data_IF_284996197450
#
_entry.id   IF_284996197450
#
_cell.length_a   1.000
_cell.length_b   1.000
_cell.length_c   1.000
_cell.angle_alpha   90.00
_cell.angle_beta   90.00
_cell.angle_gamma   90.00
#
_symmetry.space_group_name_H-M   'P 1'
#
loop_
_entity.id
_entity.type
_entity.pdbx_description
1 polymer ?
#
# COMPACT_ATOMS: atom_id res chain seq x y z
N UNK A 1 -10.43 0.82 -35.32
CA UNK A 1 -10.84 0.39 -33.66
C UNK A 1 -9.12 0.79 -32.85
N UNK A 2 -9.40 1.76 -32.27
CA UNK A 2 -8.45 2.27 -31.60
C UNK A 2 -8.94 2.04 -30.31
N UNK A 3 -7.96 0.75 -29.40
CA UNK A 3 -8.28 -0.23 -28.19
C UNK A 3 -7.60 1.32 -27.46
N UNK A 4 -8.59 1.58 -26.48
CA UNK A 4 -8.48 2.28 -25.23
C UNK A 4 -7.54 1.57 -23.97
N UNK A 5 -6.31 2.45 -24.25
CA UNK A 5 -5.18 1.99 -23.24
C UNK A 5 -5.84 1.54 -21.85
N UNK A 6 -5.27 0.70 -21.36
CA UNK A 6 -6.04 -0.11 -19.98
C UNK A 6 -5.65 1.01 -18.91
N UNK A 7 -6.94 1.22 -17.82
CA UNK A 7 -6.64 2.29 -17.00
C UNK A 7 -5.55 2.12 -16.06
N UNK A 8 -4.68 3.39 -15.87
CA UNK A 8 -3.57 3.69 -15.66
C UNK A 8 -3.72 3.42 -14.16
N UNK A 9 -2.72 2.04 -13.59
CA UNK A 9 -2.87 1.70 -12.32
C UNK A 9 -2.68 3.20 -11.27
N UNK A 10 -3.12 3.96 -10.54
CA UNK A 10 -2.78 5.13 -9.97
C UNK A 10 -2.38 4.26 -8.54
N UNK A 11 -1.07 4.20 -8.37
CA UNK A 11 0.07 4.18 -7.01
C UNK A 11 -0.50 5.19 -6.02
N UNK A 12 -1.35 5.87 -5.81
CA UNK A 12 -1.94 6.64 -4.46
C UNK A 12 -1.27 6.21 -3.09
N UNK A 13 -0.91 7.29 -2.88
CA UNK A 13 -0.20 7.05 -0.98
C UNK A 13 -1.21 7.09 -0.29
N UNK A 14 -1.57 6.10 0.34
CA UNK A 14 -2.95 5.93 1.18
C UNK A 14 -2.65 6.71 2.45
N UNK A 15 -3.12 7.88 2.07
CA UNK A 15 -3.10 9.06 3.83
C UNK A 15 -4.10 8.26 4.90
N UNK A 16 -3.99 7.08 5.49
CA UNK A 16 -4.87 6.61 6.10
C UNK A 16 -4.42 7.93 7.59
N UNK A 17 -4.61 9.35 7.70
CA UNK A 17 -4.20 9.57 8.85
C UNK A 17 -5.30 9.57 10.04
N UNK A 18 -5.03 9.56 11.52
CA UNK A 18 -5.13 9.55 12.42
C UNK A 18 -6.38 10.00 12.45
N UNK A 19 -7.59 9.24 12.18
CA UNK A 19 -8.75 9.03 12.81
C UNK A 19 -9.14 8.37 14.07
N UNK A 20 -9.12 9.08 15.23
CA UNK A 20 -9.42 8.70 16.46
C UNK A 20 -11.15 8.59 16.56
N UNK A 21 -11.72 8.13 15.27
CA UNK A 21 -13.19 7.59 15.14
C UNK A 21 -13.33 6.92 16.77
N UNK A 22 -13.49 6.96 17.71
CA UNK A 22 -14.29 6.40 18.32
C UNK A 22 -15.65 6.47 17.86
N UNK A 23 -16.13 5.62 17.65
CA UNK A 23 -17.55 5.05 17.13
C UNK A 23 -18.14 4.70 18.51
N UNK A 24 -18.66 5.65 19.21
CA UNK A 24 -19.76 4.95 20.67
C UNK A 24 -20.86 4.20 20.35
N UNK A 25 -20.18 2.54 20.37
CA UNK A 25 -21.14 1.46 20.23
C UNK A 25 -22.59 1.94 19.94
N UNK A 26 -23.47 1.80 19.07
CA UNK A 26 -25.12 2.00 19.38
C UNK A 26 -25.44 1.32 17.87
N UNK A 27 -24.69 0.35 17.29
CA UNK A 27 -25.23 -0.74 16.14
C UNK A 27 -24.65 -2.11 16.49
N UNK A 28 -26.11 -2.83 17.39
CA UNK A 28 -26.01 -4.23 17.78
C UNK A 28 -25.72 -4.65 16.56
N UNK A 29 -24.68 -4.99 15.83
CA UNK A 29 -24.54 -6.11 14.73
C UNK A 29 -24.96 -7.59 15.10
N UNK A 30 -25.36 -8.64 14.38
CA UNK A 30 -25.39 -9.84 15.23
C UNK A 30 -24.64 -10.79 14.62
N UNK A 31 -23.87 -11.25 15.99
CA UNK A 31 -22.28 -12.33 15.63
C UNK A 31 -22.56 -13.31 14.58
N UNK A 32 -21.83 -13.39 13.09
CA UNK A 32 -21.76 -14.57 12.09
C UNK A 32 -20.19 -14.58 12.45
N UNK A 33 -19.31 -15.78 13.23
CA UNK A 33 -18.16 -15.83 12.72
C UNK A 33 -17.14 -15.55 11.44
N UNK A 34 -16.04 -15.50 11.99
CA UNK A 34 -14.96 -15.58 11.05
C UNK A 34 -15.05 -16.74 9.70
N UNK A 35 -15.24 -15.96 8.59
CA UNK A 35 -14.60 -16.75 7.26
C UNK A 35 -14.08 -15.63 6.59
N UNK A 36 -12.92 -16.07 6.28
CA UNK A 36 -11.43 -14.87 5.50
C UNK A 36 -12.05 -14.57 4.20
N UNK A 37 -11.35 -13.47 3.49
CA UNK A 37 -11.14 -13.10 2.28
C UNK A 37 -11.65 -14.05 0.88
N UNK A 38 -12.50 -14.08 0.10
CA UNK A 38 -12.90 -14.51 -0.50
C UNK A 38 -13.91 -14.33 -1.72
N UNK A 39 -13.95 -13.84 -2.87
CA UNK A 39 -14.62 -13.38 -3.84
C UNK A 39 -15.79 -14.44 -3.73
N UNK A 40 -16.25 -14.55 -3.01
CA UNK A 40 -17.68 -15.98 -3.07
C UNK A 40 -18.09 -16.03 -2.29
N UNK A 41 -19.43 -15.34 -2.20
CA UNK A 41 -20.65 -15.96 -1.13
C UNK A 41 -21.92 -16.01 -1.82
N UNK A 42 -21.96 -17.41 -2.42
CA UNK A 42 -23.24 -18.06 -3.01
C UNK A 42 -24.61 -17.83 -2.74
N UNK A 43 -25.08 -16.92 -1.31
CA UNK A 43 -25.97 -16.75 -1.29
C UNK A 43 -26.24 -15.73 -1.04
N UNK A 44 -26.27 -14.78 -1.95
CA UNK A 44 -26.72 -12.89 -1.50
C UNK A 44 -28.50 -12.91 -1.60
N UNK A 45 -28.89 -12.29 -0.65
CA UNK A 45 -30.43 -12.05 -1.02
C UNK A 45 -30.47 -10.81 -2.11
N UNK A 46 -31.27 -10.85 -2.64
CA UNK A 46 -31.68 -9.33 -3.52
C UNK A 46 -32.04 -8.51 -3.09
N UNK A 47 -30.73 -7.13 -3.31
CA UNK A 47 -30.86 -6.30 -2.16
C UNK A 47 -32.38 -5.30 -2.28
N UNK A 48 -32.95 -5.34 -3.60
CA UNK A 48 -34.39 -4.40 -4.17
C UNK A 48 -35.25 -5.45 -3.32
N UNK A 49 -35.36 -6.86 -3.35
CA UNK A 49 -37.08 -7.35 -3.19
C UNK A 49 -36.78 -8.21 -1.37
N UNK A 50 -35.61 -8.29 -1.36
CA UNK A 50 -34.90 -8.80 -0.32
C UNK A 50 -35.84 -10.37 0.27
N UNK A 51 -36.52 -11.00 -0.86
CA UNK A 51 -37.07 -12.11 -0.99
C UNK A 51 -36.69 -13.11 -1.91
N UNK A 52 -35.79 -13.18 -2.75
CA UNK A 52 -35.23 -13.96 -3.53
C UNK A 52 -33.91 -14.04 -3.59
N UNK A 53 -33.06 -15.25 -4.03
CA UNK A 53 -31.60 -14.94 -4.41
C UNK A 53 -31.52 -14.55 -5.17
N UNK A 54 -30.49 -13.62 -4.84
CA UNK A 54 -29.73 -12.79 -5.96
C UNK A 54 -28.81 -13.62 -7.24
N UNK A 55 -28.96 -13.18 -8.67
CA UNK A 55 -28.66 -14.08 -9.62
C UNK A 55 -27.32 -13.27 -10.22
N UNK A 56 -27.49 -11.65 -10.49
CA UNK A 56 -27.13 -10.83 -11.30
C UNK A 56 -26.56 -9.46 -10.25
N UNK A 57 -25.62 -8.68 -10.52
CA UNK A 57 -24.97 -7.11 -9.92
C UNK A 57 -24.99 -6.47 -11.10
N UNK A 58 -25.38 -5.02 -10.78
CA UNK A 58 -25.71 -4.33 -11.23
C UNK A 58 -24.19 -3.30 -11.59
N UNK A 59 -23.77 -3.91 -12.99
CA UNK A 59 -22.40 -2.98 -13.26
C UNK A 59 -21.75 -1.37 -13.01
N UNK A 60 -22.96 -0.76 -12.48
CA UNK A 60 -23.52 1.29 -12.26
C UNK A 60 -23.10 0.81 -10.66
N UNK A 61 -23.94 0.55 -9.88
CA UNK A 61 -24.50 0.91 -8.69
C UNK A 61 -23.77 -0.66 -7.55
N UNK A 62 -23.40 -1.58 -8.10
CA UNK A 62 -23.24 -3.01 -7.67
C UNK A 62 -24.42 -4.13 -6.88
N UNK A 63 -25.53 -3.19 -7.02
CA UNK A 63 -26.80 -3.92 -6.36
C UNK A 63 -27.23 -5.13 -7.09
N UNK A 64 -27.18 -6.30 -5.96
CA UNK A 64 -27.38 -7.60 -6.07
C UNK A 64 -28.98 -7.86 -6.16
N UNK A 65 -29.00 -8.34 -7.33
CA UNK A 65 -30.87 -8.62 -8.08
C UNK A 65 -31.20 -10.19 -8.30
N UNK A 66 -32.53 -10.25 -8.09
CA UNK A 66 -32.80 -11.57 -8.35
C UNK A 66 -33.56 -11.58 -10.05
N UNK A 67 -33.63 -10.66 -10.90
CA UNK A 67 -34.10 -10.66 -12.09
C UNK A 67 -33.89 -9.20 -12.63
N UNK A 68 -34.83 -9.10 -14.30
CA UNK A 68 -35.09 -7.59 -14.48
C UNK A 68 -35.89 -7.17 -13.46
N UNK A 69 -37.46 -7.61 -13.11
CA UNK A 69 -38.17 -6.86 -12.12
C UNK A 69 -37.26 -5.94 -11.26
N UNK A 70 -36.33 -6.51 -10.22
CA UNK A 70 -35.82 -6.02 -9.66
C UNK A 70 -34.57 -4.71 -10.18
N UNK A 71 -33.90 -5.42 -11.51
CA UNK A 71 -33.60 -4.64 -12.02
C UNK A 71 -33.96 -3.19 -12.31
N UNK A 72 -34.94 -3.22 -12.91
CA UNK A 72 -36.24 -2.02 -13.71
C UNK A 72 -36.25 -1.12 -12.19
N UNK A 73 -36.30 -1.56 -10.61
CA UNK A 73 -36.53 -0.95 -9.38
C UNK A 73 -35.79 -0.65 -8.59
N UNK A 74 -34.19 -0.78 -9.05
CA UNK A 74 -32.70 -0.64 -8.23
C UNK A 74 -32.44 0.51 -8.37
N UNK A 75 -32.71 1.66 -9.18
CA UNK A 75 -32.39 2.79 -9.43
C UNK A 75 -32.34 3.54 -10.67
N UNK A 76 -33.20 4.60 -11.02
CA UNK A 76 -33.50 4.88 -11.79
C UNK A 76 -32.51 5.55 -13.45
N UNK A 77 -31.58 6.44 -12.13
CA UNK A 77 -30.41 6.21 -13.21
C UNK A 77 -29.36 5.81 -13.52
N UNK A 78 -29.41 4.10 -12.90
CA UNK A 78 -28.71 3.12 -13.17
C UNK A 78 -29.67 2.05 -14.64
N UNK A 79 -30.77 2.34 -14.66
CA UNK A 79 -32.01 1.94 -15.37
C UNK A 79 -31.77 2.96 -16.92
N UNK A 80 -31.79 4.41 -16.66
CA UNK A 80 -32.39 5.08 -17.86
C UNK A 80 -30.72 5.15 -18.28
N UNK A 81 -29.76 5.30 -17.69
CA UNK A 81 -28.40 5.28 -18.77
C UNK A 81 -28.17 4.07 -19.48
N UNK A 82 -28.43 2.56 -19.08
CA UNK A 82 -28.33 1.52 -19.74
C UNK A 82 -29.41 1.60 -20.92
N UNK A 83 -30.68 2.07 -20.97
CA UNK A 83 -31.33 1.87 -22.10
C UNK A 83 -31.06 3.49 -23.24
N UNK A 84 -30.51 4.23 -22.54
CA UNK A 84 -29.91 5.72 -23.26
C UNK A 84 -28.81 4.86 -23.83
N UNK A 85 -27.52 4.37 -24.01
CA UNK A 85 -27.18 3.63 -24.09
C UNK A 85 -27.17 3.13 -25.74
N UNK A 86 -28.07 2.08 -25.31
CA UNK A 86 -28.96 0.87 -26.45
C UNK A 86 -29.53 1.73 -27.49
N UNK A 87 -30.35 3.03 -27.01
CA UNK A 87 -31.28 3.67 -28.14
C UNK A 87 -30.19 4.07 -28.63
N UNK A 88 -29.44 4.96 -28.03
CA UNK A 88 -28.17 5.63 -29.07
C UNK A 88 -27.18 4.73 -30.01
N UNK A 89 -27.18 3.47 -29.68
CA UNK A 89 -26.15 2.71 -30.57
C UNK A 89 -26.92 1.94 -31.83
N UNK A 90 -28.25 1.68 -31.23
CA UNK A 90 -29.22 1.25 -32.93
C UNK A 90 -29.74 2.64 -33.32
N UNK A 91 -29.90 4.15 -33.20
CA UNK A 91 -29.75 5.12 -34.01
C UNK A 91 -28.72 5.42 -34.53
N UNK A 92 -27.76 4.73 -34.22
CA UNK A 92 -26.32 4.95 -34.68
C UNK A 92 -25.54 3.50 -35.56
N UNK A 93 -26.83 2.41 -36.04
CA UNK A 93 -26.52 1.95 -36.84
C UNK A 93 -27.44 2.12 -37.94
N UNK A 94 -28.76 2.87 -37.84
CA UNK A 94 -29.58 3.02 -39.00
C UNK A 94 -29.80 4.64 -39.65
N UNK A 95 -28.09 4.39 -40.28
CA UNK A 95 -28.43 5.90 -40.76
C UNK A 95 -27.82 6.19 -42.35
N UNK A 96 -29.35 6.01 -42.85
CA UNK A 96 -29.03 6.29 -44.25
C UNK A 96 -30.48 7.59 -44.67
N UNK A 97 -30.09 8.62 -45.07
CA UNK A 97 -30.40 9.60 -45.06
C UNK A 97 -28.96 10.91 -45.58
N UNK A 98 -29.95 11.39 -46.72
CA UNK A 98 -29.26 12.68 -47.64
C UNK A 98 -28.73 13.66 -46.72
N UNK A 99 -27.99 14.32 -47.76
CA UNK A 99 -27.13 15.95 -47.47
C UNK A 99 -28.18 16.60 -46.44
N UNK A 100 -29.43 17.21 -46.70
CA UNK A 100 -30.56 17.62 -45.95
C UNK A 100 -30.62 17.51 -44.73
N UNK A 101 -30.49 15.74 -44.31
CA UNK A 101 -30.91 15.65 -43.38
C UNK A 101 -29.46 15.81 -42.30
N UNK A 102 -28.55 16.23 -42.75
CA UNK A 102 -27.02 16.81 -41.58
C UNK A 102 -27.15 17.98 -41.33
N UNK A 103 -27.40 18.85 -42.26
CA UNK A 103 -27.68 20.25 -41.62
C UNK A 103 -28.90 20.21 -40.33
N UNK A 104 -29.80 19.75 -40.35
CA UNK A 104 -31.45 19.72 -39.76
C UNK A 104 -30.67 18.71 -38.26
N UNK A 105 -29.80 17.55 -38.72
CA UNK A 105 -29.30 16.97 -37.38
C UNK A 105 -28.17 17.74 -36.65
N UNK A 106 -27.40 18.53 -37.44
CA UNK A 106 -26.66 19.53 -37.23
C UNK A 106 -26.90 20.58 -35.99
N UNK A 107 -28.34 21.22 -36.56
CA UNK A 107 -29.07 22.08 -35.77
C UNK A 107 -29.93 21.79 -34.78
N UNK A 108 -30.17 20.52 -34.94
CA UNK A 108 -30.79 19.73 -33.71
C UNK A 108 -29.85 19.39 -32.70
N UNK A 109 -28.22 19.02 -33.07
CA UNK A 109 -27.36 18.85 -32.31
C UNK A 109 -26.97 20.15 -31.25
N UNK A 110 -26.58 21.58 -31.90
CA UNK A 110 -26.43 22.31 -31.63
C UNK A 110 -27.39 22.78 -30.44
N UNK A 111 -28.87 22.33 -30.97
CA UNK A 111 -30.09 22.65 -30.16
C UNK A 111 -30.14 21.97 -28.23
N UNK A 112 -29.46 20.65 -28.63
CA UNK A 112 -29.18 19.62 -27.76
C UNK A 112 -27.79 19.70 -27.10
N UNK A 113 -26.82 20.67 -27.43
CA UNK A 113 -25.69 20.76 -27.01
C UNK A 113 -25.90 22.20 -25.78
N UNK A 114 -26.92 23.26 -26.59
CA UNK A 114 -27.02 24.48 -25.65
C UNK A 114 -28.31 24.11 -24.69
N UNK A 115 -29.19 23.13 -24.85
CA UNK A 115 -30.23 22.23 -24.09
C UNK A 115 -28.89 21.71 -22.83
N UNK A 116 -28.17 21.27 -23.33
CA UNK A 116 -27.30 20.19 -22.32
C UNK A 116 -26.13 20.37 -22.17
N UNK A 117 -25.88 21.29 -21.48
CA UNK A 117 -23.88 21.99 -21.17
C UNK A 117 -23.13 20.79 -21.52
N UNK A 118 -22.20 20.88 -22.36
CA UNK A 118 -21.23 19.62 -21.79
C UNK A 118 -20.66 19.11 -20.93
N UNK A 119 -20.50 19.94 -19.98
CA UNK A 119 -20.05 19.68 -18.27
C UNK A 119 -21.31 19.87 -17.50
N UNK A 120 -21.51 18.67 -16.92
CA UNK A 120 -22.28 18.63 -16.31
C UNK A 120 -21.66 19.15 -14.84
N UNK A 121 -22.65 19.44 -14.23
CA UNK A 121 -21.94 20.14 -12.80
C UNK A 121 -21.35 19.01 -11.87
N UNK A 122 -21.48 17.76 -12.26
CA UNK A 122 -20.82 16.89 -11.76
C UNK A 122 -19.34 16.82 -12.23
N UNK A 123 -19.05 17.30 -13.29
CA UNK A 123 -18.34 17.31 -14.11
C UNK A 123 -16.83 18.08 -13.67
N UNK A 124 -17.61 18.96 -13.46
CA UNK A 124 -17.02 20.59 -12.93
C UNK A 124 -16.39 20.37 -11.25
N UNK A 125 -16.80 19.69 -10.64
CA UNK A 125 -16.92 19.15 -9.14
C UNK A 125 -15.95 18.26 -9.41
N UNK A 126 -15.59 17.41 -10.14
CA UNK A 126 -14.56 16.38 -10.38
C UNK A 126 -13.06 17.29 -10.91
N UNK A 127 -13.59 18.04 -12.26
CA UNK A 127 -11.84 18.97 -12.55
C UNK A 127 -11.86 20.38 -10.88
N UNK A 128 -12.67 20.24 -10.13
CA UNK A 128 -12.13 21.01 -8.92
C UNK A 128 -11.65 19.84 -7.88
N UNK A 129 -11.86 18.83 -7.64
CA UNK A 129 -10.91 17.75 -6.96
C UNK A 129 -9.70 17.46 -7.70
N UNK A 130 -9.68 16.95 -9.07
CA UNK A 130 -8.28 17.27 -9.41
C UNK A 130 -7.00 18.25 -9.13
N UNK A 131 -7.96 19.46 -9.41
CA UNK A 131 -7.06 20.48 -9.43
C UNK A 131 -6.47 20.69 -7.68
N UNK A 132 -7.30 20.38 -6.97
CA UNK A 132 -7.20 20.32 -5.24
C UNK A 132 -5.92 18.86 -5.02
N UNK A 133 -5.63 17.78 -6.04
CA UNK A 133 -5.45 16.68 -6.36
C UNK A 133 -3.76 16.71 -6.17
N UNK A 134 -3.58 17.82 -7.68
CA UNK A 134 -2.89 18.20 -8.20
C UNK A 134 -1.55 19.42 -7.19
N UNK A 135 -2.51 20.08 -6.37
CA UNK A 135 -1.84 20.83 -5.42
C UNK A 135 -1.71 20.35 -3.88
N UNK A 136 -1.86 18.84 -4.15
CA UNK A 136 -1.48 18.47 -2.93
C UNK A 136 -2.41 18.69 -1.46
N UNK A 137 -3.44 19.21 -2.11
CA UNK A 137 -4.34 20.37 -0.73
C UNK A 137 -5.75 19.34 -0.65
N UNK A 138 -6.00 18.00 -1.46
CA UNK A 138 -7.19 17.18 -1.40
C UNK A 138 -7.26 16.74 0.00
N UNK A 139 -7.80 16.83 0.81
CA UNK A 139 -8.36 16.24 2.22
C UNK A 139 -10.23 16.21 2.39
N UNK A 140 -10.00 15.14 2.99
CA UNK A 140 -11.35 14.59 3.56
C UNK A 140 -12.24 15.32 3.64
N UNK A 141 -11.45 16.96 3.91
CA UNK A 141 -12.90 18.33 4.23
C UNK A 141 -12.80 18.58 2.90
N UNK A 142 -12.13 18.40 2.19
CA UNK A 142 -12.51 19.25 0.76
C UNK A 142 -13.35 18.98 0.50
N UNK A 143 -14.31 17.04 0.98
CA UNK A 143 -15.66 17.08 0.32
C UNK A 143 -16.49 17.31 0.92
N UNK A 144 -17.82 17.19 0.47
CA UNK A 144 -18.84 17.58 0.74
C UNK A 144 -19.82 16.13 2.09
N UNK A 145 -20.36 17.04 2.60
CA UNK A 145 -20.54 15.79 3.80
C UNK A 145 -21.36 14.40 3.01
N UNK A 146 -21.96 14.86 1.88
CA UNK A 146 -22.64 13.50 0.74
C UNK A 146 -21.48 12.95 0.31
N UNK A 147 -20.40 13.26 -0.59
CA UNK A 147 -19.57 13.17 -0.85
C UNK A 147 -18.52 12.22 0.29
N UNK A 148 -18.43 12.75 1.16
CA UNK A 148 -17.54 12.40 2.30
C UNK A 148 -18.20 10.88 2.85
N UNK A 149 -19.26 11.00 3.25
CA UNK A 149 -20.47 9.82 3.70
C UNK A 149 -20.40 8.66 2.27
N UNK A 150 -20.41 8.65 1.79
CA UNK A 150 -20.38 7.93 0.25
C UNK A 150 -18.78 7.24 0.07
N UNK A 151 -17.86 8.30 0.37
CA UNK A 151 -16.64 7.69 0.46
C UNK A 151 -16.25 6.14 1.24
N UNK A 152 -16.83 7.27 2.86
CA UNK A 152 -16.27 6.20 3.76
C UNK A 152 -17.00 5.04 3.73
N UNK A 153 -18.28 5.35 3.03
CA UNK A 153 -18.79 3.61 2.90
C UNK A 153 -18.73 3.06 1.78
N UNK A 154 -17.71 3.13 0.97
CA UNK A 154 -17.15 2.64 0.29
C UNK A 154 -16.08 2.11 0.22
N UNK A 155 -15.10 3.00 1.47
CA UNK A 155 -13.70 2.13 2.12
C UNK A 155 -14.48 1.24 3.04
N UNK A 156 -15.47 1.38 4.03
CA UNK A 156 -15.88 0.44 4.76
C UNK A 156 -16.97 -0.73 4.03
N UNK A 157 -16.87 -0.68 2.92
CA UNK A 157 -17.51 -1.74 1.95
C UNK A 157 -16.38 -2.72 1.66
N UNK A 158 -15.20 -2.13 1.15
CA UNK A 158 -13.99 -2.49 0.64
C UNK A 158 -14.29 -2.32 -0.85
N UNK A 159 -15.38 -1.88 -1.63
CA UNK A 159 -14.90 -1.11 -3.02
C UNK A 159 -14.09 -0.59 -3.43
N UNK A 160 -13.03 0.55 -2.65
CA UNK A 160 -12.72 0.71 -3.28
C UNK A 160 -11.23 0.25 -3.47
N UNK A 161 -10.89 -0.96 -3.28
CA UNK A 161 -10.08 -1.68 -2.47
C UNK A 161 -9.60 -2.16 -3.65
N UNK A 162 -10.25 -2.26 -4.74
CA UNK A 162 -10.03 -3.01 -6.45
C UNK A 162 -9.03 -1.67 -7.02
N UNK A 163 -9.28 -0.33 -7.00
CA UNK A 163 -8.54 0.65 -7.28
C UNK A 163 -7.06 0.99 -6.68
N UNK A 164 -6.90 0.58 -5.39
CA UNK A 164 -5.86 0.19 -5.17
C UNK A 164 -4.71 -0.50 -6.07
N UNK A 165 -3.75 -0.40 -5.75
CA UNK A 165 -2.63 -0.91 -6.57
C UNK A 165 -1.78 -1.56 -5.19
N UNK A 166 -1.50 -3.13 -5.14
CA UNK A 166 -1.14 -3.54 -3.66
C UNK A 166 0.49 -3.72 -3.89
N UNK A 167 1.47 -2.61 -3.61
CA UNK A 167 2.74 -3.40 -3.37
C UNK A 167 3.17 -4.38 -3.20
N UNK A 168 4.08 -5.01 -4.07
CA UNK A 168 4.48 -6.36 -3.84
C UNK A 168 6.16 -6.15 -3.59
N UNK A 169 6.14 -6.53 -2.16
CA UNK A 169 7.32 -6.62 -1.49
C UNK A 169 8.95 -7.17 -2.23
N UNK A 170 9.75 -6.28 -2.00
CA UNK A 170 11.09 -6.22 -2.84
C UNK A 170 11.94 -7.72 -2.57
N UNK A 171 11.79 -7.97 -1.02
CA UNK A 171 12.23 -9.78 -0.78
C UNK A 171 11.10 -10.62 -1.24
N UNK A 172 10.48 -10.86 -1.81
CA UNK A 172 9.51 -12.03 -2.95
C UNK A 172 10.09 -12.33 -3.74
N UNK A 173 10.92 -11.42 -4.69
CA UNK A 173 12.06 -11.68 -5.39
C UNK A 173 13.09 -13.06 -5.42
N UNK A 174 13.33 -13.36 -6.32
CA UNK A 174 14.64 -14.36 -6.69
C UNK A 174 15.86 -13.89 -6.20
N UNK A 175 16.50 -14.40 -5.46
CA UNK A 175 17.97 -13.50 -4.92
C UNK A 175 18.92 -13.24 -6.10
N UNK A 176 18.59 -14.19 -6.79
CA UNK A 176 19.68 -13.85 -8.31
C UNK A 176 19.14 -12.83 -9.09
N UNK A 177 17.59 -12.81 -9.15
CA UNK A 177 16.97 -11.80 -9.90
C UNK A 177 17.34 -10.10 -9.10
N UNK A 178 17.27 -10.09 -7.58
CA UNK A 178 17.42 -8.72 -7.19
C UNK A 178 18.59 -8.77 -7.32
N UNK A 179 19.37 -9.43 -7.09
CA UNK A 179 21.34 -9.12 -7.21
C UNK A 179 21.53 -8.59 -8.57
N UNK A 180 20.90 -9.29 -9.32
CA UNK A 180 21.73 -9.04 -10.75
C UNK A 180 20.66 -6.66 -11.20
N UNK A 181 19.44 -6.67 -10.38
CA UNK A 181 18.89 -5.49 -10.71
C UNK A 181 19.99 -4.47 -9.86
N UNK A 182 20.05 -4.20 -8.63
CA UNK A 182 20.95 -4.01 -7.70
C UNK A 182 22.39 -3.86 -8.02
N UNK A 183 22.62 -4.35 -9.04
CA UNK A 183 24.52 -4.73 -8.98
C UNK A 183 25.29 -3.32 -9.28
N UNK A 184 24.69 -2.44 -10.54
CA UNK A 184 25.22 -1.53 -10.80
C UNK A 184 25.07 -0.36 -9.74
N UNK A 185 23.87 0.14 -8.80
CA UNK A 185 23.80 0.65 -7.93
C UNK A 185 24.73 0.45 -6.90
N UNK A 186 24.69 -0.56 -6.44
CA UNK A 186 25.83 -1.28 -5.30
C UNK A 186 27.20 -0.81 -5.55
N UNK A 187 27.73 -1.10 -7.18
CA UNK A 187 28.82 -0.77 -7.10
C UNK A 187 29.36 0.27 -7.74
N UNK A 188 28.10 1.82 -7.44
CA UNK A 188 28.25 2.80 -8.02
C UNK A 188 29.51 3.37 -9.20
N UNK A 189 29.02 2.36 -10.19
CA UNK A 189 29.94 2.66 -11.59
C UNK A 189 28.93 3.78 -12.24
N UNK A 190 27.99 3.58 -12.48
CA UNK A 190 27.73 4.96 -13.36
C UNK A 190 26.41 5.39 -12.56
N UNK A 191 26.25 7.24 -12.70
CA UNK A 191 25.46 7.95 -13.11
C UNK A 191 25.27 8.30 -14.28
N UNK A 192 23.84 7.91 -14.90
CA UNK A 192 23.26 8.25 -16.44
C UNK A 192 23.40 9.62 -16.43
N UNK A 193 24.26 10.36 -16.76
CA UNK A 193 24.15 11.96 -17.24
C UNK A 193 22.87 11.33 -18.50
N UNK A 194 21.48 11.73 -18.01
CA UNK A 194 20.22 12.34 -19.34
C UNK A 194 20.98 11.85 -20.64
N UNK A 195 20.42 10.63 -21.13
CA UNK A 195 20.43 11.10 -22.75
C UNK A 195 18.76 11.95 -22.78
N UNK A 196 19.19 13.44 -22.82
CA UNK A 196 17.85 14.30 -23.30
C UNK A 196 16.77 13.62 -24.48
N UNK A 197 16.25 12.65 -24.79
CA UNK A 197 15.81 12.63 -26.01
C UNK A 197 14.96 10.48 -25.57
N UNK A 198 14.98 10.39 -24.96
CA UNK A 198 14.09 8.69 -24.38
C UNK A 198 12.67 9.54 -23.85
N UNK A 199 11.65 9.45 -24.45
CA UNK A 199 10.59 9.42 -23.72
C UNK A 199 10.72 8.78 -22.21
N UNK A 200 9.97 9.18 -21.45
CA UNK A 200 10.21 8.77 -20.14
C UNK A 200 8.85 7.57 -19.86
N UNK A 201 9.11 6.40 -20.52
CA UNK A 201 8.22 5.67 -20.53
C UNK A 201 9.19 4.23 -19.77
N UNK A 202 10.15 4.79 -18.80
CA UNK A 202 11.23 4.32 -17.71
C UNK A 202 10.30 3.84 -16.64
N UNK A 203 10.07 2.63 -17.06
CA UNK A 203 9.47 1.53 -15.57
C UNK A 203 10.87 2.15 -14.35
N UNK A 204 11.37 3.47 -14.26
CA UNK A 204 12.21 4.05 -13.41
C UNK A 204 11.61 4.33 -12.01
N UNK A 205 10.52 3.66 -11.07
CA UNK A 205 9.65 3.29 -9.82
C UNK A 205 10.70 2.26 -9.49
N UNK A 206 11.65 2.53 -8.65
CA UNK A 206 12.51 1.57 -7.85
C UNK A 206 11.61 2.23 -6.48
N UNK A 207 10.18 1.68 -6.17
CA UNK A 207 9.52 2.49 -5.17
C UNK A 207 10.41 2.38 -3.89
N UNK A 208 10.73 1.09 -3.69
CA UNK A 208 11.42 0.49 -2.05
C UNK A 208 12.51 -0.97 -3.01
N UNK A 209 13.19 -0.76 -1.96
CA UNK A 209 14.69 -0.19 -1.13
C UNK A 209 15.19 1.09 -1.43
N UNK A 210 14.99 2.50 -1.15
CA UNK A 210 15.52 3.36 -1.13
C UNK A 210 17.08 3.38 -0.44
N UNK A 211 16.95 2.86 0.49
CA UNK A 211 18.58 2.73 1.15
C UNK A 211 18.80 1.04 0.71
N UNK A 212 20.23 1.46 -0.48
CA UNK A 212 20.51 0.14 -0.50
C UNK A 212 22.20 0.00 0.23
N UNK A 213 22.59 -1.25 0.42
CA UNK A 213 23.75 -1.06 1.12
C UNK A 213 24.69 -1.66 0.11
N UNK A 214 25.23 -0.57 -0.09
CA UNK A 214 26.88 -0.45 -1.40
C UNK A 214 28.23 -0.61 -0.88
N UNK A 215 28.73 -1.50 -1.81
CA UNK A 215 30.60 -1.57 -1.66
C UNK A 215 30.97 -0.54 -0.68
N UNK A 216 30.91 0.69 -1.21
CA UNK A 216 31.58 2.19 -0.29
C UNK A 216 30.58 1.59 1.04
N UNK A 217 29.62 1.30 1.38
CA UNK A 217 29.13 0.75 2.86
C UNK A 217 29.66 0.12 3.14
N UNK A 218 29.96 -1.20 2.47
CA UNK A 218 31.18 -2.12 3.56
C UNK A 218 32.07 -1.81 3.65
N UNK A 219 32.86 -0.96 2.73
CA UNK A 219 34.69 -0.76 2.99
C UNK A 219 34.04 0.18 4.66
N UNK A 220 33.69 1.08 4.76
CA UNK A 220 33.74 2.38 6.05
C UNK A 220 32.94 1.31 6.74
N UNK A 221 32.50 0.38 6.96
CA UNK A 221 31.88 -0.41 8.64
C UNK A 221 33.16 -0.52 9.02
N UNK A 222 32.69 -0.20 10.33
CA UNK A 222 34.10 -0.61 11.50
C UNK A 222 33.82 -2.10 12.11
N UNK A 223 35.32 -2.72 12.31
CA UNK A 223 34.81 -3.58 12.78
C UNK A 223 34.20 -3.82 13.70
N UNK A 224 33.66 -5.02 13.96
CA UNK A 224 32.43 -5.31 15.42
C UNK A 224 33.10 -5.59 16.36
N UNK A 225 34.45 -6.15 16.67
CA UNK A 225 34.84 -5.83 18.17
C UNK A 225 35.19 -4.68 18.47
N UNK A 226 35.41 -3.96 17.50
CA UNK A 226 35.37 -1.58 18.18
C UNK A 226 34.52 -1.93 18.57
N UNK A 227 33.46 -1.85 18.25
CA UNK A 227 31.81 -1.77 19.11
C UNK A 227 31.58 -2.38 20.08
N UNK A 228 31.68 -3.89 20.25
CA UNK A 228 30.94 -4.68 21.46
C UNK A 228 32.24 -5.84 21.08
N UNK A 229 33.06 -6.41 22.20
CA UNK A 229 34.22 -7.16 22.12
C UNK A 229 33.21 -8.54 22.04
N UNK A 230 32.62 -8.92 23.02
CA UNK A 230 31.77 -10.27 22.67
C UNK A 230 30.44 -10.40 22.78
N UNK A 231 29.87 -10.15 21.70
CA UNK A 231 28.38 -9.70 21.56
C UNK A 231 27.62 -11.12 21.88
N UNK A 232 26.49 -10.85 22.57
CA UNK A 232 25.56 -12.37 22.64
C UNK A 232 24.62 -12.71 20.90
N UNK A 233 25.20 -13.47 20.23
CA UNK A 233 25.01 -13.85 18.92
C UNK A 233 23.54 -14.60 18.75
N UNK A 234 23.40 -15.04 19.72
CA UNK A 234 21.99 -15.92 19.72
C UNK A 234 20.55 -14.61 20.37
N UNK A 235 20.96 -13.58 21.32
CA UNK A 235 20.23 -12.72 21.31
C UNK A 235 20.47 -12.02 20.46
N UNK A 236 21.07 -11.23 19.18
CA UNK A 236 21.19 -10.46 18.42
C UNK A 236 20.17 -11.01 17.17
N UNK A 237 20.70 -12.09 17.37
CA UNK A 237 19.74 -13.22 16.39
C UNK A 237 18.50 -12.81 16.62
N UNK A 238 17.94 -13.40 17.69
CA UNK A 238 16.05 -12.96 17.75
C UNK A 238 16.07 -11.73 17.37
N UNK A 239 16.72 -10.42 18.23
CA UNK A 239 16.41 -9.28 18.23
C UNK A 239 16.47 -9.02 16.76
N UNK A 240 17.35 -9.29 15.81
CA UNK A 240 17.29 -8.52 14.70
C UNK A 240 15.51 -8.96 13.88
N UNK A 241 15.50 -10.51 14.09
CA UNK A 241 13.78 -11.26 13.66
C UNK A 241 12.69 -9.80 14.07
N UNK A 242 12.95 -8.94 15.33
CA UNK A 242 11.82 -8.37 15.59
C UNK A 242 12.48 -6.61 15.21
N UNK A 243 13.51 -6.64 14.83
CA UNK A 243 13.80 -5.12 14.40
C UNK A 243 13.93 -5.15 12.50
N UNK A 244 13.07 -6.54 11.95
CA UNK A 244 13.36 -7.17 10.25
C UNK A 244 11.73 -6.98 10.30
N UNK A 245 10.97 -7.17 11.54
CA UNK A 245 9.31 -7.54 11.81
C UNK A 245 9.14 -5.97 11.70
N UNK A 246 9.34 -5.29 12.50
CA UNK A 246 9.18 -4.03 12.34
C UNK A 246 9.27 -3.11 11.42
N UNK A 247 10.35 -3.17 10.44
CA UNK A 247 10.67 -2.89 9.10
C UNK A 247 9.18 -3.25 8.35
N UNK A 248 9.44 -4.87 7.91
CA UNK A 248 8.03 -5.10 7.47
C UNK A 248 6.70 -5.11 7.40
N UNK A 249 6.34 -4.76 8.73
CA UNK A 249 5.17 -4.26 9.02
C UNK A 249 4.99 -3.01 8.94
N UNK A 250 5.88 -1.81 8.73
CA UNK A 250 5.65 -0.79 8.59
C UNK A 250 5.71 -0.24 7.04
N UNK A 251 6.61 -1.44 6.28
CA UNK A 251 6.43 -1.50 4.86
C UNK A 251 4.45 -2.00 4.11
N UNK A 252 4.28 -2.75 5.23
CA UNK A 252 3.09 -3.62 4.53
C UNK A 252 1.99 -2.38 5.15
N UNK A 253 1.67 -1.65 5.89
CA UNK A 253 1.38 -0.97 6.31
C UNK A 253 1.23 0.45 5.15
N UNK A 254 1.96 1.31 5.11
CA UNK A 254 2.22 2.23 3.89
C UNK A 254 2.36 1.51 2.60
N UNK A 255 1.88 0.43 2.63
CA UNK A 255 1.73 0.10 0.80
C UNK A 255 2.80 0.38 0.27
N UNK A 256 4.24 0.04 0.81
CA UNK A 256 5.60 0.09 0.16
C UNK A 256 6.16 1.02 0.04
N UNK A 257 5.63 2.03 0.69
CA UNK A 257 6.15 3.68 0.82
C UNK A 257 5.93 4.46 2.20
N UNK A 258 6.91 4.56 2.93
CA UNK A 258 7.19 5.03 4.22
C UNK A 258 7.09 6.83 3.98
N UNK A 259 7.62 7.25 2.76
CA UNK A 259 7.91 8.37 2.12
C UNK A 259 6.41 9.24 2.50
N UNK A 260 5.10 8.40 2.45
CA UNK A 260 3.81 9.11 2.75
C UNK A 260 3.45 10.07 3.76
N UNK A 261 3.79 9.23 4.78
CA UNK A 261 4.66 9.92 6.39
C UNK A 261 5.22 9.82 6.84
N UNK A 262 6.34 9.85 6.57
CA UNK A 262 7.54 9.96 7.40
C UNK A 262 7.60 9.74 9.28
N UNK A 263 7.01 10.89 9.30
CA UNK A 263 6.60 11.06 10.81
C UNK A 263 5.24 9.80 11.48
N UNK A 264 4.80 9.72 11.04
CA UNK A 264 3.92 8.52 11.20
C UNK A 264 4.35 7.21 11.40
N UNK A 265 5.04 6.77 10.10
CA UNK A 265 6.08 5.54 9.93
C UNK A 265 7.13 5.28 10.81
N UNK A 266 8.16 6.32 11.39
CA UNK A 266 8.75 6.20 11.69
C UNK A 266 8.27 6.34 13.61
N UNK A 267 7.20 6.92 14.06
CA UNK A 267 6.68 7.03 15.54
C UNK A 267 5.94 5.38 15.52
N UNK A 268 5.35 5.06 14.44
CA UNK A 268 4.82 3.45 14.43
C UNK A 268 6.36 2.64 14.77
N UNK A 269 6.96 2.44 13.75
CA UNK A 269 8.53 1.52 13.89
C UNK A 269 8.87 1.56 15.04
N UNK A 270 8.66 2.69 15.95
CA UNK A 270 9.51 3.15 17.06
C UNK A 270 8.06 2.21 18.50
N UNK A 271 6.88 2.33 17.66
CA UNK A 271 5.94 1.72 18.65
C UNK A 271 5.78 0.49 18.51
N UNK A 272 6.42 -0.79 17.57
CA UNK A 272 6.13 -1.63 17.43
C UNK A 272 7.55 -2.36 18.18
N UNK A 273 8.90 -1.82 17.68
CA UNK A 273 9.83 -2.33 18.18
C UNK A 273 10.08 -1.71 19.24
N UNK A 274 10.24 -3.07 20.35
CA UNK A 274 11.16 -2.70 21.81
C UNK A 274 12.52 -2.93 21.68
N UNK A 275 13.14 -3.73 20.62
CA UNK A 275 14.37 -3.65 20.49
C UNK A 275 15.04 -2.10 20.30
N UNK A 276 14.36 -0.99 19.49
CA UNK A 276 14.89 -0.29 18.86
C UNK A 276 14.33 0.85 19.87
N UNK A 277 13.23 0.50 20.94
CA UNK A 277 13.46 1.44 22.52
C UNK A 277 14.41 1.45 22.73
N UNK A 278 14.90 -0.07 23.53
CA UNK A 278 15.67 -0.55 24.35
C UNK A 278 15.22 -1.56 25.50
N UNK A 279 14.20 -1.81 25.49
CA UNK A 279 13.21 -2.51 26.49
C UNK A 279 13.34 -3.79 26.13
N UNK A 280 13.38 -3.95 24.43
CA UNK A 280 13.45 -5.52 23.68
C UNK A 280 14.99 -6.09 24.27
N UNK A 281 15.04 -7.28 24.65
CA UNK A 281 15.86 -8.40 24.60
C UNK A 281 15.09 -9.75 24.38
N UNK A 282 15.61 -10.53 23.40
CA UNK A 282 14.79 -11.87 22.67
C UNK A 282 16.40 -13.03 23.01
N UNK A 283 15.33 -13.96 23.79
CA UNK A 283 16.38 -15.50 23.74
C UNK A 283 16.06 -16.47 23.21
N UNK A 284 14.83 -16.16 22.38
CA UNK A 284 13.96 -16.84 22.01
C UNK A 284 13.32 -16.54 20.45
N UNK A 285 13.08 -17.46 19.74
CA UNK A 285 12.33 -17.20 18.28
C UNK A 285 10.81 -16.90 19.07
N UNK A 286 10.43 -18.13 19.91
CA UNK A 286 8.99 -17.71 20.34
C UNK A 286 8.55 -16.88 21.32
N UNK A 287 9.68 -16.19 21.75
CA UNK A 287 9.25 -15.16 22.81
C UNK A 287 9.51 -13.76 21.40
N UNK A 288 10.06 -14.12 20.47
CA UNK A 288 10.01 -12.84 19.69
C UNK A 288 8.64 -13.01 18.64
N UNK A 289 7.84 -13.51 18.47
CA UNK A 289 6.92 -13.98 17.86
C UNK A 289 5.49 -13.63 18.76
N UNK A 290 5.43 -13.54 20.08
CA UNK A 290 4.26 -13.19 20.88
C UNK A 290 5.01 -11.49 20.92
N UNK A 291 6.43 -11.49 21.55
CA UNK A 291 5.98 -9.79 21.51
C UNK A 291 6.12 -9.48 20.28
N UNK A 292 6.13 -9.44 18.71
CA UNK A 292 5.27 -9.17 17.49
C UNK A 292 4.28 -9.08 17.50
N UNK A 293 3.72 -10.10 17.61
CA UNK A 293 2.07 -10.36 17.55
C UNK A 293 1.39 -9.14 18.95
N UNK A 294 2.36 -9.15 20.11
CA UNK A 294 1.29 -8.32 21.09
C UNK A 294 2.06 -6.73 20.86
N UNK A 295 2.85 -6.41 19.87
CA UNK A 295 3.48 -4.91 19.56
C UNK A 295 2.00 -4.16 19.19
N UNK A 296 2.67 -2.64 19.62
CA UNK A 296 1.94 -1.86 18.61
C UNK A 296 0.69 -1.68 19.73
N UNK A 297 -0.68 -0.66 19.20
CA UNK A 297 -1.74 -0.19 19.83
C UNK A 297 -2.54 -0.45 19.34
N UNK A 298 -4.14 -0.33 20.42
CA UNK A 298 -5.38 -1.04 19.65
C UNK A 298 -5.80 -0.84 18.41
N UNK A 299 -4.87 -0.14 17.18
CA UNK A 299 -5.49 0.24 16.05
C UNK A 299 -4.35 -0.68 15.36
N UNK A 300 -3.46 -1.66 15.85
CA UNK A 300 -2.52 -2.62 14.89
C UNK A 300 -3.27 -3.35 14.28
N UNK A 301 -2.59 -3.18 12.98
CA UNK A 301 -3.17 -4.12 12.14
C UNK A 301 -2.90 -5.53 12.22
N UNK A 302 -3.30 -6.13 13.03
CA UNK A 302 -3.24 -7.95 13.00
C UNK A 302 -2.63 -8.71 11.87
N UNK A 303 -3.56 -8.57 10.58
CA UNK A 303 -3.24 -9.54 9.50
C UNK A 303 -1.87 -9.22 9.32
N UNK A 304 -1.33 -7.76 9.30
CA UNK A 304 0.16 -7.00 8.51
C UNK A 304 0.91 -7.67 9.93
N UNK A 305 0.91 -7.96 10.61
CA UNK A 305 1.82 -8.45 11.89
C UNK A 305 1.94 -9.61 11.23
N UNK A 306 1.03 -10.82 10.71
CA UNK A 306 1.10 -12.01 10.71
C UNK A 306 2.16 -11.98 9.12
N UNK A 307 1.47 -11.26 8.37
CA UNK A 307 2.22 -11.32 6.94
C UNK A 307 3.67 -10.89 7.62
N UNK A 308 4.06 -9.66 8.09
CA UNK A 308 5.23 -9.23 8.68
C UNK A 308 6.58 -10.43 8.87
N UNK A 309 5.64 -11.26 9.48
CA UNK A 309 6.71 -12.52 10.28
C UNK A 309 7.01 -13.67 9.42
N UNK A 310 5.72 -13.39 8.39
CA UNK A 310 6.44 -14.55 6.93
C UNK A 310 6.97 -13.75 5.98
N UNK A 311 7.11 -12.45 5.94
CA UNK A 311 8.74 -11.28 5.21
C UNK A 311 9.59 -11.37 5.67
N UNK A 312 9.34 -11.31 7.33
CA UNK A 312 10.76 -11.81 7.98
C UNK A 312 11.40 -12.94 7.36
N UNK A 313 10.40 -13.89 7.12
CA UNK A 313 11.01 -15.20 7.04
C UNK A 313 11.99 -15.55 5.21
N UNK A 314 10.84 -14.17 4.11
CA UNK A 314 11.71 -14.19 3.52
C UNK A 314 12.55 -13.46 3.24
N UNK A 315 13.02 -12.14 3.80
CA UNK A 315 14.15 -11.25 4.20
C UNK A 315 15.35 -12.50 4.56
N UNK A 316 15.32 -13.11 5.53
CA UNK A 316 16.40 -14.09 5.84
C UNK A 316 16.68 -15.25 4.84
N UNK A 317 16.61 -15.29 3.75
CA UNK A 317 16.56 -16.16 2.94
C UNK A 317 18.25 -15.93 2.23
N UNK A 318 17.94 -14.17 1.90
CA UNK A 318 18.98 -13.71 1.00
C UNK A 318 20.01 -12.87 2.11
N UNK A 319 21.11 -12.82 2.09
CA UNK A 319 21.93 -11.77 3.44
C UNK A 319 21.93 -10.05 2.32
N UNK A 320 21.25 -9.70 1.35
CA UNK A 320 21.33 -9.30 0.90
C UNK A 320 20.17 -8.21 0.92
N UNK A 321 18.65 -9.02 1.28
CA UNK A 321 17.62 -8.38 1.75
C UNK A 321 17.94 -7.94 3.69
N UNK A 322 18.49 -8.80 3.83
CA UNK A 322 18.74 -8.27 5.25
C UNK A 322 19.26 -6.97 5.31
N UNK A 323 20.31 -6.94 4.37
CA UNK A 323 21.17 -5.59 4.65
C UNK A 323 20.30 -4.41 3.95
N UNK A 324 19.62 -4.68 3.24
CA UNK A 324 18.76 -3.76 2.52
C UNK A 324 17.77 -3.01 2.73
N UNK A 325 17.33 -3.68 4.08
CA UNK A 325 16.09 -3.82 5.17
C UNK A 325 16.72 -3.10 5.91
N UNK A 326 17.72 -3.29 6.68
CA UNK A 326 18.45 -2.15 7.72
C UNK A 326 19.24 -1.48 7.23
N UNK A 327 19.23 -1.17 6.11
CA UNK A 327 19.61 0.06 5.78
C UNK A 327 18.67 1.18 5.44
N UNK A 328 17.71 0.32 4.48
CA UNK A 328 16.22 1.90 3.85
C UNK A 328 15.62 2.11 5.15
N UNK A 329 15.37 1.02 6.44
CA UNK A 329 15.04 1.86 7.68
C UNK A 329 16.07 2.75 8.35
N UNK A 330 17.27 2.45 7.93
CA UNK A 330 18.44 3.44 8.29
C UNK A 330 18.21 4.64 7.81
N UNK A 331 18.00 4.93 6.76
CA UNK A 331 17.28 6.10 6.11
C UNK A 331 15.96 6.61 6.27
N UNK A 332 15.08 5.38 6.72
CA UNK A 332 13.74 6.05 7.26
C UNK A 332 13.82 7.09 8.33
N UNK A 333 14.59 6.53 9.46
CA UNK A 333 14.96 6.85 10.47
C UNK A 333 15.64 8.17 10.39
N UNK A 334 16.42 8.37 9.65
CA UNK A 334 17.69 9.36 9.24
C UNK A 334 16.74 10.43 8.99
N UNK A 335 15.95 10.66 8.06
CA UNK A 335 14.73 10.99 7.33
C UNK A 335 14.12 11.87 8.57
N UNK A 336 13.62 11.31 9.01
CA UNK A 336 12.79 11.73 10.26
C UNK A 336 13.22 12.43 11.30
N UNK A 337 14.65 12.07 11.72
CA UNK A 337 15.41 12.76 12.51
C UNK A 337 15.99 14.06 12.25
N UNK A 338 16.33 14.22 10.46
CA UNK A 338 16.64 15.48 10.06
C UNK A 338 15.67 16.53 9.49
N UNK A 339 14.51 15.97 9.59
CA UNK A 339 13.07 16.97 9.74
C UNK A 339 13.37 18.14 11.08
N UNK A 340 13.15 19.16 10.30
CA UNK A 340 13.36 20.45 10.90
C UNK A 340 11.73 20.72 12.14
N UNK A 341 11.00 20.15 11.12
CA UNK A 341 9.88 20.59 12.40
C UNK A 341 9.44 19.33 13.43
N UNK A 342 10.35 18.29 13.31
CA UNK A 342 10.67 17.26 14.67
C UNK A 342 11.04 17.91 15.92
N UNK A 343 10.17 17.25 17.03
CA UNK A 343 10.65 17.72 18.66
C UNK A 343 12.36 17.54 19.30
N UNK A 344 12.93 18.01 19.50
CA UNK A 344 14.60 18.31 20.10
C UNK A 344 14.13 16.54 20.90
N UNK A 345 13.11 16.37 21.84
CA UNK A 345 13.15 15.15 22.45
C UNK A 345 13.05 13.41 21.70
N UNK A 346 12.44 13.55 20.28
CA UNK A 346 11.86 12.56 19.13
C UNK A 346 13.51 12.39 18.79
N UNK A 347 14.24 13.53 18.34
CA UNK A 347 15.65 13.38 17.87
C UNK A 347 16.62 13.05 18.38
N UNK A 348 16.91 13.13 19.39
CA UNK A 348 17.29 12.29 20.48
C UNK A 348 17.04 11.10 20.83
N UNK A 349 16.07 10.50 20.68
CA UNK A 349 15.19 8.59 20.69
C UNK A 349 15.33 8.24 19.30
N UNK A 350 15.58 9.18 18.24
CA UNK A 350 15.86 8.27 17.04
C UNK A 350 17.26 8.23 17.10
N UNK A 351 17.56 9.41 17.32
CA UNK A 351 19.58 9.49 17.15
C UNK A 351 20.29 7.62 18.53
N UNK A 352 19.13 7.35 18.94
CA UNK A 352 19.57 6.03 19.64
C UNK A 352 19.33 5.21 18.86
N UNK A 353 18.21 4.96 17.89
CA UNK A 353 17.94 3.78 17.70
C UNK A 353 18.63 3.93 15.67
N UNK A 354 19.13 4.94 15.29
CA UNK A 354 20.31 5.35 14.23
C UNK A 354 21.40 4.50 15.33
N UNK A 355 21.64 4.43 16.10
CA UNK A 355 23.11 3.63 16.98
C UNK A 355 22.29 2.41 16.71
N UNK A 356 21.71 2.21 17.10
CA UNK A 356 20.99 0.18 17.08
C UNK A 356 21.22 0.02 15.63
N UNK A 357 20.49 0.56 14.67
CA UNK A 357 20.81 0.22 13.72
C UNK A 357 21.85 0.54 12.73
N UNK A 358 22.89 0.89 12.98
CA UNK A 358 24.13 1.03 12.35
C UNK A 358 24.74 -0.33 13.38
N UNK A 359 24.95 -0.44 14.32
CA UNK A 359 25.27 -1.52 15.43
C UNK A 359 24.85 -3.29 14.33
N UNK A 360 23.52 -2.98 13.92
CA UNK A 360 23.01 -4.00 13.96
C UNK A 360 23.39 -4.47 12.14
N UNK A 361 23.63 -3.69 11.51
CA UNK A 361 23.84 -3.12 9.91
C UNK A 361 25.44 -4.21 9.79
N UNK A 362 26.60 -3.51 11.03
CA UNK A 362 27.64 -3.76 11.09
C UNK A 362 27.95 -5.53 11.71
N UNK A 363 26.97 -5.85 12.87
CA UNK A 363 26.77 -7.32 13.16
C UNK A 363 26.44 -7.98 12.23
N UNK A 364 25.25 -7.87 11.61
CA UNK A 364 24.60 -8.73 10.65
C UNK A 364 25.58 -8.90 9.27
N UNK A 365 26.14 -8.05 8.95
CA UNK A 365 27.53 -8.12 8.18
C UNK A 365 28.47 -8.93 8.02
N UNK A 366 28.60 -8.43 9.53
CA UNK A 366 29.97 -9.88 10.25
C UNK A 366 29.31 -11.09 10.19
N UNK A 367 28.14 -11.58 10.82
CA UNK A 367 27.51 -12.79 10.58
C UNK A 367 27.12 -13.36 9.61
N UNK A 368 27.18 -13.02 8.52
CA UNK A 368 26.72 -13.00 7.62
C UNK A 368 28.01 -13.26 6.36
N UNK A 369 29.18 -13.06 6.48
CA UNK A 369 30.50 -13.09 6.15
C UNK A 369 31.38 -14.21 6.86
N UNK A 370 31.14 -14.63 7.89
CA UNK A 370 31.29 -15.66 8.62
C UNK A 370 30.74 -16.86 8.93
N UNK A 371 29.61 -16.88 9.02
CA UNK A 371 28.27 -18.43 9.17
C UNK A 371 27.32 -17.94 7.96
N UNK A 372 27.56 -18.73 6.88
CA UNK A 372 26.41 -18.49 6.01
C UNK A 372 25.05 -19.44 5.79
N UNK A 373 25.25 -20.34 7.19
CA UNK A 373 23.82 -20.96 7.91
C UNK A 373 23.13 -20.33 8.89
N UNK A 374 24.00 -19.52 9.48
CA UNK A 374 23.31 -18.56 10.59
C UNK A 374 21.80 -18.04 10.00
N UNK A 375 21.70 -17.60 9.01
CA UNK A 375 20.49 -16.99 8.34
C UNK A 375 19.33 -18.40 7.97
N UNK A 376 20.16 -19.24 7.48
CA UNK A 376 19.03 -20.42 7.17
C UNK A 376 18.61 -21.38 8.62
N UNK A 377 19.60 -21.29 9.20
CA UNK A 377 19.39 -21.59 10.71
C UNK A 377 17.99 -20.87 11.06
N UNK A 378 18.19 -19.46 11.70
CA UNK A 378 17.20 -18.94 12.12
C UNK A 378 15.94 -18.81 11.27
N UNK A 379 15.98 -19.17 10.09
CA UNK A 379 15.02 -18.85 9.12
C UNK A 379 13.96 -20.30 9.31
N UNK A 380 14.41 -20.95 9.51
CA UNK A 380 13.97 -22.59 9.57
C UNK A 380 13.73 -22.50 10.92
N UNK A 381 13.55 -22.14 11.77
CA UNK A 381 13.16 -21.86 13.37
C UNK A 381 12.27 -21.15 13.14
N UNK A 382 12.10 -19.99 12.62
CA UNK A 382 11.12 -18.61 12.38
C UNK A 382 9.77 -19.72 11.69
N UNK A 383 9.75 -19.93 10.24
CA UNK A 383 8.97 -20.77 9.84
C UNK A 383 8.22 -21.98 10.54
N UNK A 384 9.02 -22.48 11.25
CA UNK A 384 8.69 -24.00 12.39
C UNK A 384 8.05 -23.31 13.11
N UNK A 385 7.85 -21.85 13.65
CA UNK A 385 7.14 -21.36 14.77
C UNK A 385 6.18 -20.60 14.71
N UNK A 386 5.99 -19.76 13.58
CA UNK A 386 4.86 -18.70 12.66
C UNK A 386 3.71 -20.02 12.53
N UNK A 387 1.92 -19.48 13.33
CA UNK A 387 1.32 -20.66 13.31
C UNK A 387 0.49 -20.46 12.06
#
# INVERSE_FOLDING_TARGET
MVLQPPPTAVSVPIRLGHTKTRVTDTIKLPTIGSVGLSNANPLRVCGVCRENQSKYTCPRCNAVYCGVPCYKKHGISCTEEFYKGHVQSEMRLNKDSSDTSVRDVHAMLQRVHDDFPETSPMDARIDDLVELMESNALTLEALTAEERSNFLREVADGRLGKFIALWEPWWMQSPSSYDTHTNNLRRSLIVDLQDDDSDPTLDDDLTHPLGLFTASMQSALPSLPSLHPNPNHAVLQCNLVEVLFAYAYVMRVYNGDWRVDVEDAASQLVSVSSVLRGDGHFDSVAHVIMACHASGGADANEAAKHVALVDVASILTHGAFVRDSLTDLLLLVQTMRHDVAAAKSTKKVLARVVKKLEFYLVWASNVLTNDLNALSSLQKQLVAQIP
#
